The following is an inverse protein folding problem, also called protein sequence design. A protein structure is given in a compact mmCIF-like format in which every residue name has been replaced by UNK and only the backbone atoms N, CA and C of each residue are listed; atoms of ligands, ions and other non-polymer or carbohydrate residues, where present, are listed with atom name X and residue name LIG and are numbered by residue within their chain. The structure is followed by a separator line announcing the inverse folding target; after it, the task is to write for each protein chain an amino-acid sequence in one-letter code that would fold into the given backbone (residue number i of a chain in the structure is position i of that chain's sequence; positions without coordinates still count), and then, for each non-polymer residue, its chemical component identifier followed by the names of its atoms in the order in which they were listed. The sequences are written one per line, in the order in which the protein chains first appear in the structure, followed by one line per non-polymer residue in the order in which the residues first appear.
data_IF_775818160475
#
_entry.id   IF_775818160475
#
_cell.length_a   1.000
_cell.length_b   1.000
_cell.length_c   1.000
_cell.angle_alpha   90.00
_cell.angle_beta   90.00
_cell.angle_gamma   90.00
#
_symmetry.space_group_name_H-M   'P 1'
#
loop_
_entity.id
_entity.type
_entity.pdbx_description
1 polymer ?
#
# COMPACT_ATOMS: atom_id res chain seq x y z
N UNK A 1 22.29 12.19 2.60
CA UNK A 1 23.23 13.28 3.10
C UNK A 1 22.42 14.60 1.89
N UNK A 2 22.21 15.32 3.16
CA UNK A 2 21.74 16.95 2.12
C UNK A 2 22.02 18.09 2.73
N UNK A 3 22.65 19.10 1.93
CA UNK A 3 22.77 20.57 1.90
C UNK A 3 21.55 21.46 2.19
N UNK A 4 21.71 22.17 3.28
CA UNK A 4 20.29 22.78 3.63
C UNK A 4 20.74 24.11 4.09
N UNK A 5 20.70 25.49 3.94
CA UNK A 5 21.35 26.58 4.29
C UNK A 5 22.78 26.74 5.07
N UNK A 6 23.76 25.78 3.77
CA UNK A 6 24.76 25.31 3.64
C UNK A 6 25.67 24.53 5.29
N UNK A 7 24.57 23.91 6.01
CA UNK A 7 25.09 22.37 6.27
C UNK A 7 25.11 21.68 5.67
N UNK A 8 25.67 20.20 6.19
CA UNK A 8 25.97 19.28 5.83
C UNK A 8 25.20 18.61 6.61
N UNK A 9 23.57 17.97 6.58
CA UNK A 9 22.89 16.69 7.60
C UNK A 9 22.66 15.45 6.74
N UNK A 10 23.27 14.61 7.80
CA UNK A 10 22.93 13.35 7.97
C UNK A 10 21.72 12.76 7.69
N UNK A 11 21.35 11.73 7.21
CA UNK A 11 20.29 11.35 7.09
C UNK A 11 20.02 10.01 7.84
N UNK A 12 18.86 9.88 8.59
CA UNK A 12 18.94 8.59 9.76
C UNK A 12 18.00 7.92 9.29
N UNK A 13 17.14 8.35 7.67
CA UNK A 13 15.83 7.60 7.30
C UNK A 13 15.95 7.56 5.69
N UNK A 14 15.35 6.89 5.37
CA UNK A 14 15.32 7.21 4.34
C UNK A 14 14.74 8.07 3.69
N UNK A 15 14.64 8.74 2.82
CA UNK A 15 14.26 10.14 2.82
C UNK A 15 14.06 10.75 1.01
N UNK A 16 12.96 11.50 1.08
CA UNK A 16 12.27 11.53 -0.39
C UNK A 16 13.37 12.24 -1.52
N UNK A 17 13.46 12.22 -2.76
CA UNK A 17 14.07 12.62 -3.56
C UNK A 17 15.69 12.13 -4.14
N UNK A 18 15.85 11.00 -3.80
CA UNK A 18 17.07 10.28 -3.69
C UNK A 18 16.78 8.93 -5.18
N UNK A 19 17.21 8.98 -6.04
CA UNK A 19 16.84 7.48 -7.12
C UNK A 19 16.20 6.57 -6.73
N UNK A 20 17.36 5.85 -5.76
CA UNK A 20 16.75 3.84 -5.46
C UNK A 20 16.16 3.87 -4.11
N UNK A 21 15.62 4.98 -3.79
CA UNK A 21 14.58 4.93 -2.77
C UNK A 21 12.84 4.30 -2.62
N UNK A 22 12.84 4.63 -3.95
CA UNK A 22 11.36 4.08 -4.30
C UNK A 22 11.66 2.28 -4.92
N UNK A 23 12.72 1.85 -4.77
CA UNK A 23 12.69 0.55 -5.21
C UNK A 23 13.10 -0.05 -3.52
N UNK A 24 13.92 0.63 -2.57
CA UNK A 24 14.37 0.13 -1.65
C UNK A 24 13.24 0.30 -0.66
N UNK A 25 12.12 1.16 -1.08
CA UNK A 25 10.61 1.03 -0.75
C UNK A 25 9.63 -0.53 -0.40
N UNK A 26 10.15 -0.43 -2.26
CA UNK A 26 9.37 -1.58 -3.14
C UNK A 26 9.45 -2.96 -2.32
N UNK A 27 10.77 -3.08 -2.48
CA UNK A 27 11.28 -4.34 -1.24
C UNK A 27 10.67 -4.63 -0.41
N UNK A 28 10.81 -3.32 0.63
CA UNK A 28 9.88 -3.31 1.92
C UNK A 28 8.46 -3.82 1.99
N UNK A 29 7.74 -3.56 0.71
CA UNK A 29 6.58 -2.95 0.30
C UNK A 29 5.76 -4.91 -0.30
N UNK A 30 6.92 -5.43 -0.67
CA UNK A 30 6.73 -6.81 -1.70
C UNK A 30 7.01 -7.55 0.08
N UNK A 31 8.10 -7.49 1.11
CA UNK A 31 8.14 -8.26 2.29
C UNK A 31 6.80 -8.04 3.14
N UNK A 32 6.33 -7.37 2.84
CA UNK A 32 4.88 -6.86 3.39
C UNK A 32 3.72 -7.34 3.08
N UNK A 33 3.63 -7.42 1.75
CA UNK A 33 2.39 -8.40 1.12
C UNK A 33 2.83 -9.72 1.11
N UNK A 34 3.92 -10.49 1.54
CA UNK A 34 4.10 -12.03 1.67
C UNK A 34 3.49 -11.61 3.18
N UNK A 35 3.71 -11.14 4.16
CA UNK A 35 3.04 -10.95 5.26
C UNK A 35 1.52 -11.26 5.25
N UNK A 36 1.07 -10.68 4.41
CA UNK A 36 -0.59 -10.26 4.17
C UNK A 36 -0.95 -11.88 3.62
N UNK A 37 -0.30 -12.37 2.51
CA UNK A 37 -0.79 -13.61 2.52
C UNK A 37 -0.57 -14.45 3.13
N UNK A 38 0.26 -14.61 4.35
CA UNK A 38 0.43 -15.53 5.12
C UNK A 38 -0.50 -15.65 6.00
N UNK A 39 -1.68 -14.35 6.10
CA UNK A 39 -2.70 -13.99 7.15
C UNK A 39 -4.07 -14.37 6.43
N UNK A 40 -3.76 -14.46 4.85
CA UNK A 40 -4.94 -15.09 4.03
C UNK A 40 -5.33 -14.39 3.25
N UNK A 41 -4.66 -12.74 3.44
CA UNK A 41 -4.93 -11.70 2.21
C UNK A 41 -4.17 -11.98 1.01
N UNK A 42 -4.73 -12.24 0.07
CA UNK A 42 -4.06 -13.11 -1.18
C UNK A 42 -4.19 -12.03 -2.38
N UNK A 43 -5.33 -11.61 -2.48
CA UNK A 43 -5.62 -10.73 -4.08
C UNK A 43 -4.79 -9.25 -3.58
N UNK A 44 -4.17 -8.79 -3.42
CA UNK A 44 -3.17 -7.70 -3.20
C UNK A 44 -2.72 -6.91 -4.44
N UNK A 45 -2.89 -5.99 -5.01
CA UNK A 45 -1.94 -5.21 -6.07
C UNK A 45 -1.19 -4.40 -5.25
N UNK A 46 0.24 -3.70 -5.54
CA UNK A 46 0.73 -3.22 -4.77
C UNK A 46 1.56 -1.87 -6.00
N UNK A 47 1.79 -1.05 -5.62
CA UNK A 47 3.12 -0.37 -6.43
C UNK A 47 3.15 0.78 -5.60
N UNK A 48 4.92 0.84 -5.18
CA UNK A 48 5.48 1.06 -4.44
C UNK A 48 5.14 1.27 -3.04
N UNK A 49 4.33 1.91 -2.28
CA UNK A 49 3.84 2.75 -1.14
C UNK A 49 2.17 1.87 -0.96
N UNK A 50 1.89 2.55 -2.33
CA UNK A 50 0.04 2.36 -2.86
C UNK A 50 -0.54 0.67 -2.95
N UNK A 51 -1.44 0.38 -1.90
CA UNK A 51 -2.34 -1.09 -2.09
C UNK A 51 -3.11 -1.24 -2.25
N UNK A 52 -3.93 -2.07 -3.38
CA UNK A 52 -5.23 -2.37 -3.07
C UNK A 52 -5.66 -3.69 -2.49
N UNK A 53 -6.05 -4.04 -2.18
CA UNK A 53 -6.81 -5.19 -1.24
C UNK A 53 -8.24 -5.58 -2.07
N UNK A 54 -8.53 -6.69 -2.71
CA UNK A 54 -9.38 -7.12 -3.49
C UNK A 54 -10.48 -8.35 -2.72
N UNK A 55 -11.54 -8.27 -2.94
CA UNK A 55 -12.12 -9.19 -2.44
C UNK A 55 -13.41 -10.10 -3.19
N UNK A 56 -13.71 -10.97 -3.95
CA UNK A 56 -14.44 -11.45 -4.94
C UNK A 56 -15.50 -12.14 -4.06
N UNK A 57 -16.74 -11.82 -4.83
CA UNK A 57 -17.94 -13.07 -4.28
C UNK A 57 -18.05 -13.74 -3.91
N UNK A 58 -18.24 -15.23 -3.17
CA UNK A 58 -18.27 -16.42 -3.36
C UNK A 58 -16.74 -16.91 -2.91
N UNK A 59 -15.91 -16.24 -3.16
CA UNK A 59 -13.79 -16.48 -2.31
C UNK A 59 -14.31 -16.86 -0.79
N UNK A 60 -14.06 -18.31 -0.19
CA UNK A 60 -13.58 -18.71 0.85
C UNK A 60 -13.19 -17.45 1.75
N UNK A 61 -11.91 -17.29 1.30
CA UNK A 61 -10.89 -16.17 2.35
C UNK A 61 -11.38 -14.99 2.51
N UNK A 62 -12.75 -14.66 3.01
CA UNK A 62 -12.99 -13.52 3.49
C UNK A 62 -12.11 -12.82 4.34
N UNK A 63 -11.64 -11.72 4.32
CA UNK A 63 -10.77 -10.42 5.31
C UNK A 63 -11.72 -9.14 5.33
N UNK A 64 -11.90 -8.75 6.57
CA UNK A 64 -12.08 -7.42 6.89
C UNK A 64 -10.70 -6.69 6.90
N UNK A 65 -11.08 -5.01 6.73
CA UNK A 65 -10.54 -4.15 6.91
C UNK A 65 -9.96 -3.73 8.21
N UNK A 66 -10.04 -4.46 9.57
CA UNK A 66 -9.48 -4.95 10.35
C UNK A 66 -8.15 -5.38 10.62
N UNK A 67 -8.16 -6.64 10.17
CA UNK A 67 -7.41 -7.25 9.85
C UNK A 67 -5.62 -7.03 8.91
N UNK A 68 -6.08 -5.93 8.06
CA UNK A 68 -5.22 -5.63 7.76
C UNK A 68 -4.68 -4.48 8.06
N UNK A 69 -5.49 -3.24 8.98
CA UNK A 69 -5.34 -2.25 10.26
C UNK A 69 -4.12 -2.97 11.24
N UNK A 70 -4.93 -4.37 12.05
CA UNK A 70 -3.88 -4.92 12.74
C UNK A 70 -2.55 -5.61 12.16
N UNK A 71 -2.32 -6.07 11.20
CA UNK A 71 -1.02 -6.49 10.70
C UNK A 71 -0.05 -5.19 10.74
N UNK A 72 -0.43 -4.38 9.95
CA UNK A 72 -0.19 -2.98 9.63
C UNK A 72 0.46 -2.07 11.07
N UNK A 73 -0.37 -2.19 12.09
CA UNK A 73 -0.48 -1.88 13.39
C UNK A 73 1.12 -2.71 14.19
N UNK A 74 0.72 -4.14 14.06
CA UNK A 74 1.95 -5.06 14.50
C UNK A 74 3.25 -4.61 13.91
N UNK A 75 3.12 -4.18 12.90
CA UNK A 75 4.76 -4.41 11.88
C UNK A 75 5.26 -2.91 11.99
N UNK A 76 5.01 -1.66 12.84
CA UNK A 76 4.82 -0.34 13.38
C UNK A 76 4.63 0.17 11.82
N UNK A 77 3.84 -0.08 11.24
CA UNK A 77 3.32 0.67 9.71
C UNK A 77 1.90 1.63 9.98
N UNK A 78 2.34 2.64 9.45
CA UNK A 78 1.51 3.43 9.79
C UNK A 78 1.10 4.10 8.34
N UNK A 79 -0.83 3.49 8.06
CA UNK A 79 -1.25 4.23 6.96
C UNK A 79 -1.49 5.69 7.71
N UNK A 80 -2.14 6.23 6.14
CA UNK A 80 -3.10 7.46 6.34
C UNK A 80 -4.48 6.97 6.45
N UNK A 81 -4.91 7.00 7.27
CA UNK A 81 -6.40 7.30 7.64
C UNK A 81 -7.04 7.75 6.25
N UNK A 82 -6.73 9.34 6.21
CA UNK A 82 -7.87 10.07 5.07
C UNK A 82 -7.52 9.59 3.61
N UNK A 83 -6.79 8.40 3.44
CA UNK A 83 -6.37 7.91 2.19
C UNK A 83 -6.84 6.26 2.06
N UNK A 84 -7.41 5.55 3.20
CA UNK A 84 -7.88 4.92 2.85
C UNK A 84 -9.13 4.54 2.77
N UNK A 85 -9.72 3.60 1.71
CA UNK A 85 -11.13 3.29 1.01
C UNK A 85 -11.74 1.85 1.43
N UNK A 86 -12.70 2.15 2.44
CA UNK A 86 -13.53 0.42 3.01
C UNK A 86 -13.64 -0.44 1.61
N UNK A 87 -13.10 -1.01 0.75
CA UNK A 87 -13.57 -1.83 -0.21
C UNK A 87 -14.73 -1.02 -1.38
N UNK A 88 -14.11 0.32 -1.80
CA UNK A 88 -14.71 0.96 -2.18
C UNK A 88 -15.54 0.45 -3.61
N UNK A 89 -16.68 0.46 -4.18
CA UNK A 89 -16.37 0.24 -5.59
C UNK A 89 -16.21 0.97 -6.18
N UNK A 90 -15.49 2.45 -6.16
CA UNK A 90 -15.15 3.42 -6.69
C UNK A 90 -14.10 4.06 -6.00
N UNK A 91 -12.69 3.63 -6.53
CA UNK A 91 -11.72 4.66 -5.80
C UNK A 91 -10.27 4.85 -6.75
N UNK A 92 -9.56 6.19 -6.67
CA UNK A 92 -8.41 6.20 -7.59
C UNK A 92 -7.30 5.21 -7.19
N UNK A 93 -6.35 4.99 -7.96
CA UNK A 93 -4.90 4.02 -7.82
C UNK A 93 -4.28 4.58 -8.83
N UNK A 94 -3.06 4.95 -8.08
CA UNK A 94 -2.04 5.47 -9.87
C UNK A 94 -2.44 6.15 -10.90
N UNK A 95 -3.21 7.15 -10.14
CA UNK A 95 -4.12 7.99 -11.18
C UNK A 95 -4.86 7.66 -11.90
N UNK A 96 -5.50 6.23 -11.81
CA UNK A 96 -6.79 5.87 -12.65
C UNK A 96 -7.69 6.03 -11.75
N UNK A 97 -9.08 6.15 -12.50
CA UNK A 97 -10.41 5.96 -11.81
C UNK A 97 -11.10 4.50 -11.84
N UNK A 98 -10.66 3.89 -10.88
CA UNK A 98 -11.53 2.46 -11.03
C UNK A 98 -13.21 2.37 -10.40
N UNK A 99 -14.05 2.15 -11.26
CA UNK A 99 -15.36 2.14 -11.06
C UNK A 99 -16.05 0.54 -11.64
N UNK A 100 -16.01 -0.17 -10.51
CA UNK A 100 -16.60 -1.58 -10.42
C UNK A 100 -17.65 -1.86 -10.59
N UNK A 101 -19.10 -0.18 -10.78
CA UNK A 101 -20.10 -0.59 -11.23
C UNK A 101 -20.50 -0.62 -12.22
N UNK A 102 -19.84 -0.39 -12.66
CA UNK A 102 -19.96 -0.19 -14.79
C UNK A 102 -19.03 -1.02 -15.33
N UNK A 103 -19.21 -2.01 -15.71
CA UNK A 103 -18.25 -2.87 -17.05
C UNK A 103 -19.17 -2.35 -17.99
N UNK A 104 -18.36 -1.92 -18.81
CA UNK A 104 -18.45 -1.47 -20.36
C UNK A 104 -17.88 -3.10 -20.48
N UNK A 105 -19.29 -3.82 -21.52
CA UNK A 105 -19.00 -5.32 -21.71
C UNK A 105 -17.65 -4.86 -23.19
N UNK A 106 -16.80 -5.85 -23.10
CA UNK A 106 -16.16 -5.61 -24.38
C UNK A 106 -16.55 -6.15 -25.72
#
# INVERSE_FOLDING_TARGET
MVLIDGLVRMQKCMDFGGASHPGVWGKIADAILEIFRRYGITDVLKWVDDFVFMRYPGKENWYDVKLIWDIAARLGWTWDPGKFFDFAIRYRYIGFLWDLAHQEKP
#
